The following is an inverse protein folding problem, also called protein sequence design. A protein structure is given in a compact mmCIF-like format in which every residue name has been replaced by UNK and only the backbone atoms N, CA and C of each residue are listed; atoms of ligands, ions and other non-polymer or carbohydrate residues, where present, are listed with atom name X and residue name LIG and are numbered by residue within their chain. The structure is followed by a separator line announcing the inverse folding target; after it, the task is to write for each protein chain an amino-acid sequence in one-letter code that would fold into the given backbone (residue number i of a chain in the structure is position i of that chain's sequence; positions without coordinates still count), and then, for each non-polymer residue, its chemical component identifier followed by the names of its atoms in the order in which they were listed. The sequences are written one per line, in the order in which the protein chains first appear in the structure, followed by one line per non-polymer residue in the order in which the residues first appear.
data_IF_651118962299
#
_entry.id   IF_651118962299
#
_cell.length_a   1.000
_cell.length_b   1.000
_cell.length_c   1.000
_cell.angle_alpha   90.00
_cell.angle_beta   90.00
_cell.angle_gamma   90.00
#
_symmetry.space_group_name_H-M   'P 1'
#
loop_
_entity.id
_entity.type
_entity.pdbx_description
1 polymer ?
#
# COMPACT_ATOMS: atom_id res chain seq x y z
N UNK A 1 -2.49 -9.29 -0.52
CA UNK A 1 -1.51 -8.70 -0.37
C UNK A 1 -0.65 -10.02 -1.15
N UNK A 2 0.44 -10.26 -1.78
CA UNK A 2 1.30 -11.12 -1.73
C UNK A 2 2.80 -9.99 -1.61
N UNK A 3 3.70 -10.67 -0.78
CA UNK A 3 5.09 -9.92 -0.42
C UNK A 3 6.13 -10.85 -0.55
N UNK A 4 7.30 -10.12 -0.62
CA UNK A 4 8.69 -11.04 -0.61
C UNK A 4 9.07 -11.46 0.68
N UNK A 5 10.38 -12.03 0.60
CA UNK A 5 10.79 -12.41 1.61
C UNK A 5 11.29 -11.04 2.65
N UNK A 6 11.28 -9.69 2.44
CA UNK A 6 11.38 -8.92 3.61
C UNK A 6 9.78 -8.22 3.54
N UNK A 7 8.80 -8.15 3.24
CA UNK A 7 7.77 -7.73 3.30
C UNK A 7 6.86 -7.12 2.43
N UNK A 8 7.94 -6.62 1.76
CA UNK A 8 7.76 -5.62 0.19
C UNK A 8 6.61 -6.14 -0.21
N UNK A 9 5.58 -5.09 -0.92
CA UNK A 9 4.57 -5.47 -1.40
C UNK A 9 5.22 -5.76 -3.09
N UNK A 10 4.53 -7.18 -3.47
CA UNK A 10 4.72 -7.70 -5.10
C UNK A 10 4.26 -7.74 -6.12
N UNK A 11 2.12 -8.04 -5.51
CA UNK A 11 1.55 -8.15 -6.04
C UNK A 11 0.14 -7.92 -5.07
N UNK A 12 -1.02 -7.44 -5.49
CA UNK A 12 -2.13 -7.53 -5.41
C UNK A 12 -3.42 -7.48 -5.97
N UNK A 13 -4.37 -8.20 -5.64
CA UNK A 13 -5.71 -8.09 -6.88
C UNK A 13 -6.91 -6.71 -6.15
N UNK A 14 -7.40 -6.69 -7.59
CA UNK A 14 -8.32 -5.57 -7.59
C UNK A 14 -9.29 -5.81 -8.98
N UNK A 15 -10.95 -5.61 -8.36
CA UNK A 15 -11.24 -6.29 -9.41
C UNK A 15 -10.92 -7.47 -10.42
N UNK A 16 -10.91 -8.76 -9.77
CA UNK A 16 -10.69 -9.81 -10.27
C UNK A 16 -9.63 -10.18 -11.30
N UNK A 17 -8.80 -8.95 -11.36
CA UNK A 17 -7.52 -8.56 -12.03
C UNK A 17 -6.28 -8.62 -11.03
N UNK A 18 -5.18 -8.98 -10.97
CA UNK A 18 -3.89 -9.22 -10.67
C UNK A 18 -3.35 -8.18 -10.98
N UNK A 19 -2.37 -7.03 -10.15
CA UNK A 19 -1.54 -6.64 -10.73
C UNK A 19 -0.18 -6.68 -9.53
N UNK A 20 0.72 -6.50 -11.16
CA UNK A 20 2.27 -6.90 -10.35
C UNK A 20 2.88 -5.62 -10.18
N UNK A 21 3.77 -4.87 -8.66
CA UNK A 21 3.92 -3.21 -8.57
C UNK A 21 5.41 -3.51 -9.39
N UNK A 22 5.76 -2.78 -10.11
CA UNK A 22 7.14 -2.70 -10.93
C UNK A 22 8.06 -1.48 -10.46
N UNK A 23 7.65 -0.37 -10.14
CA UNK A 23 8.30 0.70 -9.81
C UNK A 23 7.69 1.34 -8.46
N UNK A 24 8.48 1.37 -7.27
CA UNK A 24 7.40 2.83 -5.79
C UNK A 24 8.35 4.18 -6.37
N UNK A 25 7.38 5.08 -6.47
CA UNK A 25 7.54 6.49 -7.01
C UNK A 25 7.52 6.84 -5.67
N UNK A 26 6.74 6.48 -4.84
CA UNK A 26 7.20 7.45 -3.09
C UNK A 26 6.87 6.80 -1.99
N UNK A 27 7.60 6.82 -1.31
CA UNK A 27 7.25 6.34 0.53
C UNK A 27 7.12 7.19 1.17
N UNK A 28 6.07 7.26 1.91
CA UNK A 28 5.95 8.02 2.96
C UNK A 28 5.30 7.42 4.44
N UNK A 29 5.70 7.74 5.53
CA UNK A 29 5.23 6.98 6.78
C UNK A 29 4.24 8.33 7.69
N UNK A 30 3.20 7.60 7.97
CA UNK A 30 2.29 8.42 8.98
C UNK A 30 2.22 7.52 10.05
N UNK A 31 2.54 8.65 11.26
CA UNK A 31 2.54 7.87 12.66
C UNK A 31 1.83 8.91 13.63
N UNK A 32 0.40 9.19 13.77
CA UNK A 32 -0.22 10.15 14.30
C UNK A 32 -1.59 9.84 15.20
N UNK A 33 -1.51 9.62 16.37
CA UNK A 33 -2.62 9.70 17.21
C UNK A 33 -3.77 10.28 17.29
N UNK A 34 -3.72 11.70 16.83
CA UNK A 34 -4.66 12.94 17.08
C UNK A 34 -5.85 12.93 16.18
N UNK A 35 -6.29 12.40 15.11
CA UNK A 35 -7.31 12.66 13.77
C UNK A 35 -7.93 11.42 13.37
N UNK A 36 -7.51 10.00 14.02
CA UNK A 36 -8.52 8.75 14.11
C UNK A 36 -9.48 8.72 15.39
N UNK A 37 -10.89 8.41 15.33
CA UNK A 37 -11.60 8.22 16.38
C UNK A 37 -11.19 6.47 16.61
N UNK A 38 -10.40 5.71 15.81
CA UNK A 38 -9.78 4.67 16.08
C UNK A 38 -8.29 4.49 16.74
N UNK A 39 -7.86 5.73 16.79
CA UNK A 39 -7.01 5.89 17.79
C UNK A 39 -5.58 5.47 16.95
N UNK A 40 -4.61 5.64 17.48
CA UNK A 40 -2.87 6.08 16.39
C UNK A 40 -2.95 4.77 15.45
N UNK A 41 -2.64 5.97 14.40
CA UNK A 41 -2.76 5.45 12.61
C UNK A 41 -0.73 5.58 12.81
N UNK A 42 -0.50 4.25 12.53
CA UNK A 42 0.85 3.84 12.65
C UNK A 42 1.04 3.15 10.56
N UNK A 43 1.52 4.00 10.27
CA UNK A 43 0.82 3.38 8.25
C UNK A 43 2.13 4.07 7.38
N UNK A 44 2.44 3.15 6.36
CA UNK A 44 3.55 3.43 5.89
C UNK A 44 3.39 3.20 4.54
N UNK A 45 3.21 4.35 4.02
CA UNK A 45 2.05 4.34 2.09
C UNK A 45 3.61 4.33 1.18
N UNK A 46 3.25 3.43 0.36
CA UNK A 46 3.75 3.92 -0.93
C UNK A 46 2.84 4.01 -1.87
N UNK A 47 3.40 4.81 -3.10
CA UNK A 47 2.64 5.28 -4.49
C UNK A 47 3.52 4.51 -5.83
N UNK A 48 2.58 3.72 -6.15
CA UNK A 48 3.75 2.50 -6.97
C UNK A 48 2.66 2.85 -8.60
N UNK A 49 3.42 2.35 -9.29
CA UNK A 49 2.91 1.88 -10.85
C UNK A 49 2.98 0.47 -11.18
N UNK A 50 2.15 -0.35 -11.70
CA UNK A 50 2.41 -1.71 -11.86
C UNK A 50 2.59 -1.94 -13.16
N UNK A 51 2.78 -3.22 -13.94
CA UNK A 51 2.98 -3.42 -15.26
C UNK A 51 2.16 -3.41 -16.14
N UNK A 52 0.69 -2.94 -15.99
CA UNK A 52 -0.16 -2.20 -16.60
C UNK A 52 -0.09 -1.24 -16.78
N UNK A 53 0.82 -0.24 -16.36
CA UNK A 53 0.82 1.49 -16.15
C UNK A 53 0.10 1.62 -15.23
N UNK A 54 -0.96 1.03 -14.47
CA UNK A 54 -1.76 1.68 -13.14
C UNK A 54 -1.17 1.75 -12.22
N UNK A 55 -1.26 3.59 -11.73
CA UNK A 55 -1.05 4.56 -10.56
C UNK A 55 -1.58 4.01 -9.46
N UNK A 56 -0.69 3.64 -8.23
CA UNK A 56 -1.96 3.34 -7.29
C UNK A 56 -1.15 3.86 -6.20
N UNK A 57 -2.16 3.72 -4.82
CA UNK A 57 -1.50 4.27 -3.87
C UNK A 57 -1.57 2.74 -2.63
N UNK A 58 -1.11 2.23 -2.01
CA UNK A 58 -0.93 1.03 -0.95
C UNK A 58 -0.76 1.83 0.05
N UNK A 59 -1.15 1.23 1.35
CA UNK A 59 -0.35 1.12 2.81
C UNK A 59 -0.26 -0.13 3.03
N UNK A 60 1.03 -0.10 4.56
CA UNK A 60 0.73 -1.15 5.17
C UNK A 60 0.60 -0.83 6.30
N UNK A 61 -0.49 -1.28 7.02
CA UNK A 61 -0.46 -0.94 8.45
C UNK A 61 0.45 -1.44 9.24
N UNK A 62 1.42 -0.55 10.33
CA UNK A 62 2.58 -0.91 11.11
C UNK A 62 1.84 -1.93 12.42
N UNK A 63 0.90 -1.70 12.70
CA UNK A 63 0.02 -2.34 13.88
C UNK A 63 -0.13 -3.80 13.75
N UNK A 64 -0.93 -4.02 12.65
CA UNK A 64 -1.55 -5.09 12.06
C UNK A 64 -0.68 -5.77 10.87
N UNK A 65 0.69 -4.91 10.77
CA UNK A 65 1.61 -5.34 9.67
C UNK A 65 0.56 -5.87 8.19
N UNK A 66 -0.57 -5.71 8.08
CA UNK A 66 -1.13 -6.10 6.59
C UNK A 66 -1.21 -5.09 5.52
N UNK A 67 -1.54 -5.42 4.92
CA UNK A 67 -1.41 -4.40 3.53
C UNK A 67 -2.50 -4.02 3.13
N UNK A 68 -3.20 -3.03 2.39
CA UNK A 68 -4.30 -1.99 1.64
C UNK A 68 -4.04 -1.47 1.14
N UNK A 69 -4.90 -1.38 -0.02
CA UNK A 69 -5.53 -0.31 -1.26
C UNK A 69 -5.36 0.46 -0.76
N UNK A 70 -4.90 2.13 -0.74
CA UNK A 70 -5.33 3.18 -0.08
C UNK A 70 -6.17 4.26 -1.87
N UNK A 71 -5.71 3.76 -2.84
CA UNK A 71 -6.35 4.79 -4.04
C UNK A 71 -5.89 4.07 -5.07
N UNK A 72 -6.47 4.21 -6.12
CA UNK A 72 -6.80 4.04 -7.78
C UNK A 72 -6.29 5.00 -8.53
N UNK A 73 -5.84 5.34 -9.57
CA UNK A 73 -5.72 6.55 -10.29
C UNK A 73 -5.22 6.05 -11.76
N UNK A 74 -6.85 5.72 -12.13
CA UNK A 74 -7.26 5.07 -13.47
C UNK A 74 -7.69 6.35 -14.46
#
# INVERSE_FOLDING_TARGET
MQTDEHGRPVRFSWRDRTYRLVQIQQRWQVDTDWWSDEGRVWRDYLAITTTSGLFCVIYQDLMSENWYLARIYD
#
